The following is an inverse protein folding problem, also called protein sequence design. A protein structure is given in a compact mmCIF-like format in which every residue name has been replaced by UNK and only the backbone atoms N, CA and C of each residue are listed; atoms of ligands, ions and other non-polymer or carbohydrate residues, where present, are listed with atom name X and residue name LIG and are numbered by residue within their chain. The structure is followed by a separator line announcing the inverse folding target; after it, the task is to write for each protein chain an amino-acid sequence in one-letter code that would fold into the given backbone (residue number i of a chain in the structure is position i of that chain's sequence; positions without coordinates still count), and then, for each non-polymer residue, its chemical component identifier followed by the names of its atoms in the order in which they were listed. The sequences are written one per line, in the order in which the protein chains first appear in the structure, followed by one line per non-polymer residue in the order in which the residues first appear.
data_IF_880870679566
#
_entry.id   IF_880870679566
#
_cell.length_a   1.000
_cell.length_b   1.000
_cell.length_c   1.000
_cell.angle_alpha   90.00
_cell.angle_beta   90.00
_cell.angle_gamma   90.00
#
_symmetry.space_group_name_H-M   'P 1'
#
loop_
_entity.id
_entity.type
_entity.pdbx_description
1 polymer ?
#
# COMPACT_ATOMS: atom_id res chain seq x y z
N UNK A 1 17.20 -0.79 9.05
CA UNK A 1 15.89 -0.39 8.38
C UNK A 1 15.06 0.34 9.53
N UNK A 2 14.75 1.69 8.98
CA UNK A 2 14.67 2.77 9.45
C UNK A 2 12.95 2.87 9.76
N UNK A 3 12.28 2.01 8.83
CA UNK A 3 10.72 2.76 8.87
C UNK A 3 10.68 1.53 10.06
N UNK A 4 11.32 0.40 10.20
CA UNK A 4 10.67 -0.79 11.25
C UNK A 4 10.83 -0.10 12.67
N UNK A 5 11.93 0.20 12.83
CA UNK A 5 12.21 0.91 14.28
C UNK A 5 11.17 1.87 14.32
N UNK A 6 11.11 2.91 13.15
CA UNK A 6 10.74 4.06 13.80
C UNK A 6 8.97 3.56 13.90
N UNK A 7 8.56 2.52 13.35
CA UNK A 7 7.16 2.06 13.74
C UNK A 7 7.07 1.09 14.80
N UNK A 8 7.67 0.53 15.08
CA UNK A 8 7.97 0.24 16.82
C UNK A 8 7.74 1.02 17.47
N UNK A 9 8.32 1.76 17.87
CA UNK A 9 7.96 2.93 18.94
C UNK A 9 6.56 3.66 19.00
N UNK A 10 6.17 3.30 17.96
CA UNK A 10 4.73 4.13 17.84
C UNK A 10 3.63 3.39 19.07
N UNK A 11 3.13 4.27 19.91
CA UNK A 11 2.13 4.18 20.89
C UNK A 11 0.49 3.49 19.72
N UNK A 12 0.10 2.97 20.89
CA UNK A 12 -1.52 2.58 20.30
C UNK A 12 -2.64 3.46 19.31
N UNK A 13 -2.29 4.73 19.81
CA UNK A 13 -3.15 6.02 19.36
C UNK A 13 -2.37 6.11 17.48
N UNK A 14 -1.44 6.44 18.38
CA UNK A 14 -0.05 6.51 17.03
C UNK A 14 -0.24 4.99 15.63
N UNK A 15 -0.16 3.88 15.92
CA UNK A 15 -0.32 2.91 15.20
C UNK A 15 -2.20 2.81 14.43
N UNK A 16 -2.48 3.32 15.77
CA UNK A 16 -4.41 3.45 14.72
C UNK A 16 -4.74 4.36 13.72
N UNK A 17 -4.06 5.86 13.82
CA UNK A 17 -4.28 6.60 12.98
C UNK A 17 -3.25 6.22 11.66
N UNK A 18 -2.00 5.96 12.12
CA UNK A 18 -1.55 5.58 10.49
C UNK A 18 -1.94 4.37 10.09
N UNK A 19 -2.54 3.32 10.84
CA UNK A 19 -3.17 2.31 9.58
C UNK A 19 -4.57 2.85 8.97
N UNK A 20 -5.36 4.14 9.88
CA UNK A 20 -6.47 4.60 9.34
C UNK A 20 -5.66 5.29 7.67
N UNK A 21 -4.49 6.32 8.16
CA UNK A 21 -3.97 6.85 7.23
C UNK A 21 -3.62 6.21 5.61
N UNK A 22 -2.89 4.96 5.78
CA UNK A 22 -2.31 3.60 4.91
C UNK A 22 -3.35 3.27 4.49
N UNK A 23 -4.40 3.09 5.08
CA UNK A 23 -6.02 2.24 4.61
C UNK A 23 -6.68 3.63 3.64
N UNK A 24 -6.77 4.88 3.97
CA UNK A 24 -7.49 5.73 2.51
C UNK A 24 -6.22 5.85 1.43
N UNK A 25 -5.16 5.26 1.12
CA UNK A 25 -4.66 5.43 0.57
C UNK A 25 -5.34 4.37 -0.58
N UNK A 26 -5.12 3.25 0.44
CA UNK A 26 -5.85 1.72 -0.18
C UNK A 26 -7.19 1.97 -0.73
N UNK A 27 -8.19 2.69 -0.46
CA UNK A 27 -9.17 3.24 -1.26
C UNK A 27 -9.14 4.18 -2.22
N UNK A 28 -7.98 5.23 -2.09
CA UNK A 28 -8.04 5.70 -3.26
C UNK A 28 -7.42 4.84 -4.66
N UNK A 29 -6.46 4.09 -5.00
CA UNK A 29 -5.81 3.17 -5.30
C UNK A 29 -6.99 2.09 -6.31
N UNK A 30 -7.98 1.29 -4.92
CA UNK A 30 -9.04 0.58 -5.79
C UNK A 30 -10.02 1.54 -7.03
N UNK A 31 -10.50 3.20 -5.97
CA UNK A 31 -11.26 3.81 -6.80
C UNK A 31 -10.46 4.54 -7.59
N UNK A 32 -9.27 4.50 -8.37
CA UNK A 32 -8.49 5.27 -9.15
C UNK A 32 -7.07 4.36 -9.68
N UNK A 33 -7.41 3.24 -10.22
CA UNK A 33 -6.46 1.81 -10.55
C UNK A 33 -5.22 2.66 -11.70
N UNK A 34 -5.34 3.78 -11.76
CA UNK A 34 -4.57 4.59 -12.52
C UNK A 34 -3.73 6.01 -11.82
N UNK A 35 -4.03 5.92 -10.54
CA UNK A 35 -3.18 6.83 -9.92
C UNK A 35 -1.77 6.30 -9.57
N UNK A 36 -0.80 7.05 -9.92
CA UNK A 36 0.58 6.87 -9.38
C UNK A 36 0.71 8.17 -9.91
N UNK A 37 2.48 8.66 -9.19
CA UNK A 37 3.20 9.58 -9.75
C UNK A 37 3.28 10.16 -10.89
N UNK A 38 3.17 11.44 -11.41
CA UNK A 38 3.14 11.79 -12.17
C UNK A 38 4.48 12.59 -12.41
N UNK A 39 5.49 12.29 -12.92
CA UNK A 39 6.67 13.26 -12.91
C UNK A 39 6.77 14.24 -14.30
N UNK A 40 5.53 13.92 -14.94
CA UNK A 40 5.68 15.08 -16.10
C UNK A 40 4.90 16.33 -15.63
N UNK A 41 3.93 15.79 -14.76
CA UNK A 41 2.91 17.03 -14.31
C UNK A 41 3.92 17.95 -13.58
N UNK A 42 4.85 17.79 -13.01
CA UNK A 42 5.89 18.90 -12.21
C UNK A 42 6.39 19.85 -12.93
N UNK A 43 6.51 19.07 -14.38
CA UNK A 43 7.45 19.94 -15.41
C UNK A 43 6.64 20.43 -15.85
N UNK A 44 5.34 20.09 -16.59
CA UNK A 44 4.56 20.73 -16.97
C UNK A 44 3.41 21.69 -16.56
N UNK A 45 3.29 20.93 -14.71
CA UNK A 45 2.47 22.05 -14.61
C UNK A 45 2.78 22.89 -12.97
N UNK A 46 3.83 22.79 -12.61
CA UNK A 46 4.76 23.19 -11.30
C UNK A 46 4.10 21.83 -10.45
N UNK A 47 3.80 21.05 -10.19
CA UNK A 47 3.34 19.85 -9.15
C UNK A 47 4.37 19.39 -8.37
N UNK A 48 5.13 20.44 -7.53
CA UNK A 48 6.09 20.03 -6.73
C UNK A 48 5.81 18.60 -6.04
N UNK A 49 4.72 18.27 -5.68
CA UNK A 49 4.64 17.17 -4.90
C UNK A 49 4.03 15.75 -5.35
N UNK A 50 4.29 16.06 -6.63
CA UNK A 50 3.83 14.66 -7.39
C UNK A 50 4.81 13.36 -6.67
N UNK A 51 6.07 13.59 -7.14
CA UNK A 51 6.76 12.59 -6.69
C UNK A 51 6.68 12.45 -5.38
N UNK A 52 6.04 13.01 -4.24
CA UNK A 52 5.26 12.39 -2.73
C UNK A 52 4.48 11.34 -2.86
N UNK A 53 3.72 11.51 -4.30
CA UNK A 53 2.41 10.31 -4.06
C UNK A 53 2.89 8.93 -3.97
N UNK A 54 2.81 8.22 -2.84
CA UNK A 54 3.06 6.91 -2.90
C UNK A 54 2.70 6.14 -3.77
N UNK A 55 3.56 4.59 -4.57
CA UNK A 55 3.09 3.98 -4.88
C UNK A 55 2.24 2.97 -4.02
N UNK A 56 1.86 2.42 -4.73
CA UNK A 56 0.56 1.53 -4.01
C UNK A 56 1.59 -0.04 -3.09
N UNK A 57 2.46 -0.41 -4.00
CA UNK A 57 3.55 -1.22 -3.47
C UNK A 57 4.28 -1.08 -2.33
N UNK A 58 4.25 0.59 -2.29
CA UNK A 58 4.82 1.45 -1.16
C UNK A 58 4.15 1.08 -0.14
N UNK A 59 2.75 1.54 0.11
CA UNK A 59 1.53 1.45 0.80
C UNK A 59 1.14 0.20 1.68
N UNK A 60 1.28 -1.02 0.70
CA UNK A 60 1.23 -2.03 0.94
C UNK A 60 2.25 -2.25 1.53
N UNK A 61 3.73 -2.45 1.58
CA UNK A 61 4.46 -2.73 2.19
C UNK A 61 5.07 -1.82 3.43
N UNK A 62 4.56 -0.82 3.77
CA UNK A 62 3.96 0.05 5.03
C UNK A 62 3.20 -0.60 6.01
N UNK A 63 1.94 -1.31 5.41
CA UNK A 63 0.98 -1.76 6.29
C UNK A 63 1.38 -3.21 6.11
N UNK A 64 2.65 -3.59 5.88
CA UNK A 64 3.14 -4.84 6.15
C UNK A 64 4.10 -5.41 7.88
N UNK A 65 4.86 -4.00 7.33
CA UNK A 65 5.63 -3.16 8.86
C UNK A 65 4.88 -2.89 10.04
N UNK A 66 3.80 -2.23 9.71
CA UNK A 66 2.72 -1.72 10.63
C UNK A 66 2.21 -3.25 11.44
N UNK A 67 2.00 -4.09 10.77
CA UNK A 67 0.93 -5.47 11.11
C UNK A 67 2.34 -6.17 12.02
N UNK A 68 3.42 -6.35 11.62
CA UNK A 68 4.71 -7.14 11.84
C UNK A 68 5.35 -6.55 13.06
N UNK A 69 4.87 -5.05 13.18
CA UNK A 69 5.20 -4.52 15.11
C UNK A 69 4.29 -4.68 15.73
N UNK A 70 2.69 -4.68 15.51
CA UNK A 70 1.81 -3.79 16.24
C UNK A 70 0.40 -5.18 16.31
N UNK A 71 1.08 -5.98 15.82
CA UNK A 71 -0.78 -7.06 15.49
C UNK A 71 -1.50 -7.47 16.36
N UNK A 72 -1.26 -7.42 17.42
CA UNK A 72 -1.79 -7.99 18.92
C UNK A 72 -2.71 -6.40 19.13
N UNK A 73 -1.85 -5.51 19.20
CA UNK A 73 -2.73 -3.95 19.39
C UNK A 73 -3.74 -4.26 18.26
N UNK A 74 -3.37 -4.06 17.23
CA UNK A 74 -4.16 -4.21 16.02
C UNK A 74 -5.82 -4.78 15.90
N UNK A 75 -5.32 -6.39 16.30
CA UNK A 75 -6.58 -6.93 15.83
C UNK A 75 -7.42 -7.07 17.45
N UNK A 76 -6.61 -6.75 18.37
CA UNK A 76 -7.44 -6.84 19.82
C UNK A 76 -8.23 -5.07 19.66
N UNK A 77 -7.78 -4.41 19.45
CA UNK A 77 -8.61 -2.96 19.49
C UNK A 77 -9.82 -2.99 18.81
N UNK A 78 -10.45 -2.47 18.98
CA UNK A 78 -12.20 -2.33 18.69
C UNK A 78 -12.31 -1.68 17.58
N UNK A 79 -11.86 -0.21 18.06
CA UNK A 79 -11.78 0.99 17.16
C UNK A 79 -10.98 0.94 15.99
N UNK A 80 -10.32 -0.17 15.89
CA UNK A 80 -9.85 -0.40 14.60
C UNK A 80 -10.27 -1.64 13.63
N UNK A 81 -10.72 -2.30 14.39
CA UNK A 81 -11.05 -4.00 13.73
C UNK A 81 -12.06 -4.13 12.62
N UNK A 82 -12.89 -3.45 12.07
CA UNK A 82 -13.58 -3.24 10.48
C UNK A 82 -12.44 -2.58 9.86
N UNK A 83 -11.60 -1.26 10.13
CA UNK A 83 -10.68 -1.09 9.21
C UNK A 83 -9.85 -1.76 8.59
N UNK A 84 -9.64 -3.24 9.91
CA UNK A 84 -8.59 -3.87 9.53
C UNK A 84 -9.19 -5.08 8.36
N UNK A 85 -10.53 -5.49 8.93
CA UNK A 85 -11.37 -6.38 7.67
C UNK A 85 -11.40 -5.46 6.02
N UNK A 86 -11.48 -4.40 6.52
CA UNK A 86 -11.37 -3.86 4.97
C UNK A 86 -10.44 -4.08 4.28
N UNK A 87 -9.38 -3.90 4.88
CA UNK A 87 -7.96 -3.86 4.52
C UNK A 87 -7.75 -5.08 4.09
N UNK A 88 -8.05 -6.37 4.66
CA UNK A 88 -7.79 -7.89 4.00
C UNK A 88 -8.51 -8.21 3.15
N UNK A 89 -10.45 -7.66 3.45
CA UNK A 89 -10.76 -7.98 2.18
C UNK A 89 -10.07 -7.56 0.59
N UNK A 90 -9.78 -6.16 0.93
CA UNK A 90 -8.44 -5.76 -0.31
C UNK A 90 -7.86 -5.77 -0.33
N UNK A 91 -6.63 -6.98 0.13
CA UNK A 91 -5.12 -7.49 0.39
C UNK A 91 -5.88 -8.91 -0.66
N UNK A 92 -6.65 -9.17 -0.27
CA UNK A 92 -7.22 -10.74 -0.64
C UNK A 92 -7.63 -10.53 -2.09
N UNK A 93 -8.39 -9.78 -2.28
CA UNK A 93 -8.85 -9.34 -4.05
C UNK A 93 -7.50 -9.00 -4.61
N UNK A 94 -6.78 -8.03 -4.09
CA UNK A 94 -5.28 -8.02 -4.96
C UNK A 94 -4.52 -8.77 -5.10
N UNK A 95 -3.72 -9.85 -4.33
CA UNK A 95 -3.70 -11.16 -4.32
C UNK A 95 -4.44 -11.94 -4.98
N UNK A 96 -5.31 -12.20 -5.20
CA UNK A 96 -5.77 -13.07 -6.33
C UNK A 96 -6.07 -12.77 -7.85
N UNK A 97 -5.65 -11.12 -8.15
CA UNK A 97 -5.06 -10.58 -8.85
C UNK A 97 -3.99 -10.34 -10.07
N UNK A 98 -3.12 -10.21 -8.40
CA UNK A 98 -1.35 -10.88 -8.74
C UNK A 98 -1.54 -12.14 -9.25
N UNK A 99 -2.05 -13.14 -8.32
CA UNK A 99 -1.87 -14.28 -8.84
C UNK A 99 -2.51 -15.14 -10.45
N UNK A 100 -3.23 -14.72 -10.68
CA UNK A 100 -3.95 -14.66 -11.67
C UNK A 100 -3.11 -13.89 -13.14
N UNK A 101 -2.36 -12.28 -12.70
CA UNK A 101 -1.45 -11.67 -13.99
C UNK A 101 -0.09 -12.27 -14.11
N UNK A 102 0.09 -13.26 -12.92
CA UNK A 102 2.02 -13.51 -12.84
C UNK A 102 2.46 -14.11 -14.14
N UNK A 103 1.21 -15.19 -14.53
CA UNK A 103 1.54 -16.02 -16.30
C UNK A 103 1.50 -14.91 -17.16
N UNK A 104 0.59 -13.93 -17.29
CA UNK A 104 0.69 -13.05 -18.12
C UNK A 104 2.10 -12.40 -18.39
N UNK A 105 2.67 -12.03 -17.00
CA UNK A 105 3.40 -11.38 -16.66
C UNK A 105 5.09 -11.70 -17.20
N UNK A 106 5.44 -13.05 -16.80
CA UNK A 106 6.11 -13.94 -17.47
C UNK A 106 5.87 -14.11 -18.45
N UNK A 107 4.74 -14.36 -20.09
CA UNK A 107 4.80 -14.24 -21.15
C UNK A 107 5.28 -13.18 -21.73
N UNK A 108 5.08 -12.18 -21.25
CA UNK A 108 5.34 -10.69 -21.26
C UNK A 108 6.84 -10.34 -21.40
N UNK A 109 7.22 -10.59 -20.51
CA UNK A 109 8.93 -10.89 -20.56
C UNK A 109 9.36 -11.78 -21.07
N UNK A 110 8.97 -12.98 -21.64
CA UNK A 110 9.98 -13.97 -22.21
C UNK A 110 9.60 -13.14 -23.93
N UNK A 111 8.37 -13.20 -24.06
CA UNK A 111 8.58 -12.59 -25.60
C UNK A 111 9.36 -11.64 -25.73
N UNK A 112 9.80 -10.42 -24.79
CA UNK A 112 10.77 -9.52 -25.32
C UNK A 112 11.83 -9.49 -24.99
N UNK A 113 12.68 -11.01 -24.63
CA UNK A 113 13.57 -11.68 -24.44
C UNK A 113 14.31 -11.94 -25.75
N UNK A 114 12.85 -12.69 -26.75
CA UNK A 114 13.01 -13.42 -28.21
C UNK A 114 13.62 -11.79 -28.98
N UNK A 115 13.89 -10.88 -28.70
CA UNK A 115 14.08 -9.49 -29.40
C UNK A 115 15.33 -9.15 -29.43
#
# INVERSE_FOLDING_TARGET
MVLGAAVAELDGGEVVRLMRYLNKWIGKYLKFPDAQACPEAMGMLGLEQCDSVPSFGAVARALGVLLDNHFSHLVLNADVREELRAAEVTVRELTVEAESSGPILDLLRRLQQDK
#
